data_IF_077018710805
#
_entry.id   IF_077018710805
#
_cell.length_a   1.000
_cell.length_b   1.000
_cell.length_c   1.000
_cell.angle_alpha   90.00
_cell.angle_beta   90.00
_cell.angle_gamma   90.00
#
_symmetry.space_group_name_H-M   'P 1'
#
loop_
_entity.id
_entity.type
_entity.pdbx_description
1 polymer ?
#
# COMPACT_ATOMS: atom_id res chain seq x y z
N UNK A 1 22.41 -6.02 21.44
CA UNK A 1 20.94 -5.25 21.19
C UNK A 1 20.92 -5.40 19.72
N UNK A 2 20.45 -6.06 19.21
CA UNK A 2 20.01 -6.39 17.86
C UNK A 2 18.40 -5.43 17.30
N UNK A 3 19.16 -4.49 16.40
CA UNK A 3 17.83 -3.45 15.97
C UNK A 3 17.20 -4.22 15.15
N UNK A 4 15.88 -5.08 15.54
CA UNK A 4 14.96 -5.08 14.57
C UNK A 4 14.63 -4.39 13.92
N UNK A 5 14.50 -4.21 12.24
CA UNK A 5 14.49 -3.24 11.83
C UNK A 5 12.47 -3.60 11.41
N UNK A 6 11.61 -2.62 11.77
CA UNK A 6 9.98 -3.26 11.50
C UNK A 6 10.40 -3.82 9.79
N UNK A 7 9.69 -4.75 9.50
CA UNK A 7 9.37 -5.24 7.90
C UNK A 7 8.78 -4.02 7.54
N UNK A 8 7.73 -3.66 7.94
CA UNK A 8 7.11 -2.66 6.67
C UNK A 8 8.23 -0.97 7.01
N UNK A 9 9.70 -0.89 7.86
CA UNK A 9 10.13 0.17 7.52
C UNK A 9 11.21 -0.20 6.20
N UNK A 10 11.10 -1.43 5.26
CA UNK A 10 12.02 -1.78 4.29
C UNK A 10 11.17 -1.24 2.92
N UNK A 11 12.06 -1.55 1.94
CA UNK A 11 10.96 -1.34 0.70
C UNK A 11 11.07 -2.26 0.01
N UNK A 12 11.47 -3.75 0.43
CA UNK A 12 10.48 -4.73 0.19
C UNK A 12 8.93 -5.07 1.01
N UNK A 13 9.30 -4.77 2.43
CA UNK A 13 8.32 -4.92 3.24
C UNK A 13 6.89 -3.66 2.55
N UNK A 14 7.18 -2.74 2.29
CA UNK A 14 6.38 -1.71 1.30
C UNK A 14 6.15 -1.80 0.45
N UNK A 15 6.63 -2.31 -0.39
CA UNK A 15 6.15 -3.23 -1.99
C UNK A 15 4.92 -4.65 -1.50
N UNK A 16 5.47 -5.40 -0.35
CA UNK A 16 4.57 -6.75 -0.42
C UNK A 16 3.33 -6.14 0.70
N UNK A 17 3.30 -5.09 0.99
CA UNK A 17 2.44 -4.69 1.71
C UNK A 17 1.35 -3.80 1.20
N UNK A 18 1.79 -3.04 0.05
CA UNK A 18 1.18 -2.65 -0.78
C UNK A 18 0.78 -4.17 -2.03
N UNK A 19 0.99 -4.43 -2.21
CA UNK A 19 0.36 -6.02 -3.07
C UNK A 19 -0.84 -6.33 -2.59
N UNK A 20 -0.55 -6.89 -0.86
CA UNK A 20 -1.52 -6.98 -0.06
C UNK A 20 -2.75 -6.28 -0.17
N UNK A 21 -2.33 -4.96 0.12
CA UNK A 21 -4.08 -4.35 0.35
C UNK A 21 -4.75 -4.55 -0.98
N UNK A 22 -3.58 -4.44 -2.25
CA UNK A 22 -4.58 -4.41 -3.51
C UNK A 22 -5.13 -5.92 -4.02
N UNK A 23 -4.79 -6.64 -3.56
CA UNK A 23 -5.41 -7.87 -3.44
C UNK A 23 -6.70 -7.96 -2.48
N UNK A 24 -6.35 -7.39 -0.79
CA UNK A 24 -7.76 -7.62 -0.23
C UNK A 24 -8.57 -6.16 -0.97
N UNK A 25 -8.61 -5.03 -1.36
CA UNK A 25 -9.29 -4.78 -2.37
C UNK A 25 -10.21 -4.87 -3.25
N UNK A 26 -9.34 -5.57 -4.39
CA UNK A 26 -9.90 -6.93 -5.27
C UNK A 26 -10.85 -7.75 -4.82
N UNK A 27 -10.65 -8.24 -3.42
CA UNK A 27 -11.41 -9.35 -3.11
C UNK A 27 -12.89 -8.52 -2.72
N UNK A 28 -12.54 -7.48 -1.94
CA UNK A 28 -13.94 -6.56 -1.45
C UNK A 28 -14.88 -6.60 -2.97
N UNK A 29 -14.18 -5.70 -4.01
CA UNK A 29 -14.91 -5.69 -5.20
C UNK A 29 -15.97 -7.05 -5.60
N UNK A 30 -15.00 -8.13 -5.31
CA UNK A 30 -15.72 -9.62 -5.75
C UNK A 30 -16.56 -10.02 -4.48
N UNK A 31 -16.35 -9.95 -3.48
CA UNK A 31 -17.54 -10.05 -2.22
C UNK A 31 -19.03 -9.05 -2.37
N UNK A 32 -18.51 -7.61 -2.84
CA UNK A 32 -19.77 -6.52 -3.00
C UNK A 32 -20.52 -7.07 -4.15
N UNK A 33 -20.25 -7.51 -5.38
CA UNK A 33 -20.58 -8.45 -6.51
C UNK A 33 -21.64 -9.71 -5.94
N UNK A 34 -20.77 -10.56 -5.48
CA UNK A 34 -21.34 -11.91 -4.98
C UNK A 34 -22.41 -11.64 -3.94
N UNK A 35 -22.36 -11.15 -3.14
CA UNK A 35 -22.97 -10.78 -1.68
C UNK A 35 -24.17 -10.01 -2.04
N UNK A 36 -23.96 -8.75 -2.45
CA UNK A 36 -24.96 -7.61 -2.65
C UNK A 36 -25.28 -7.32 -3.92
N UNK A 37 -24.69 -8.06 -4.65
CA UNK A 37 -25.35 -7.65 -6.09
C UNK A 37 -24.81 -6.68 -6.78
N UNK A 38 -23.90 -5.23 -6.33
CA UNK A 38 -23.23 -4.09 -6.42
C UNK A 38 -21.93 -4.70 -7.64
N UNK A 39 -22.52 -4.82 -8.93
CA UNK A 39 -21.59 -4.75 -9.78
C UNK A 39 -20.76 -3.25 -10.53
N UNK A 40 -19.66 -3.11 -9.58
CA UNK A 40 -18.50 -2.46 -9.66
C UNK A 40 -17.83 -2.77 -10.99
N UNK A 41 -17.80 -1.84 -11.91
CA UNK A 41 -16.72 -2.05 -13.14
C UNK A 41 -15.56 -1.97 -12.85
N UNK A 42 -15.20 -3.07 -13.69
CA UNK A 42 -13.49 -3.33 -12.84
C UNK A 42 -12.17 -1.95 -14.12
N UNK A 43 -12.61 -1.63 -14.89
CA UNK A 43 -11.43 -0.91 -15.46
C UNK A 43 -11.46 0.45 -14.69
N UNK A 44 -12.29 1.04 -13.96
CA UNK A 44 -12.77 2.71 -13.37
C UNK A 44 -12.01 1.50 -11.78
N UNK A 45 -12.44 0.66 -11.20
CA UNK A 45 -12.06 0.37 -9.97
C UNK A 45 -10.93 -0.08 -10.15
N UNK A 46 -9.58 -0.64 -11.13
CA UNK A 46 -8.98 -0.68 -10.49
C UNK A 46 -7.82 -0.10 -10.62
N UNK A 47 -8.39 1.66 -11.68
CA UNK A 47 -7.23 2.91 -11.95
C UNK A 47 -7.50 3.00 -10.52
N UNK A 48 -8.84 3.11 -9.72
CA UNK A 48 -8.68 4.02 -8.24
C UNK A 48 -8.16 3.31 -7.59
N UNK A 49 -7.65 2.22 -7.65
CA UNK A 49 -7.07 1.15 -6.72
C UNK A 49 -5.91 1.47 -6.78
N UNK A 50 -5.25 2.06 -7.90
CA UNK A 50 -3.97 1.82 -8.30
C UNK A 50 -2.77 3.32 -7.86
N UNK A 51 -4.00 4.26 -8.45
CA UNK A 51 -3.78 5.35 -7.99
C UNK A 51 -3.80 5.24 -6.12
N UNK A 52 -4.59 5.06 -5.41
CA UNK A 52 -4.67 5.12 -4.02
C UNK A 52 -3.17 4.46 -3.57
N UNK A 53 -3.09 3.22 -4.01
CA UNK A 53 -2.03 2.69 -3.90
C UNK A 53 -0.67 3.10 -3.76
N UNK A 54 -0.74 3.32 -5.15
CA UNK A 54 0.44 4.51 -5.48
C UNK A 54 0.92 5.79 -4.62
N UNK A 55 0.03 6.93 -4.47
CA UNK A 55 -0.42 7.53 -3.20
C UNK A 55 0.27 7.15 -2.05
N UNK A 56 -0.19 6.11 -1.49
CA UNK A 56 -0.20 5.65 -0.20
C UNK A 56 1.58 5.25 -0.24
N UNK A 57 2.12 4.23 -1.02
CA UNK A 57 3.57 3.99 -1.31
C UNK A 57 4.39 5.12 -1.06
N UNK A 58 4.06 5.85 -2.31
CA UNK A 58 4.85 6.69 -2.60
C UNK A 58 5.16 7.36 -1.35
N UNK A 59 4.04 7.79 -0.58
CA UNK A 59 3.97 8.43 1.24
C UNK A 59 4.40 7.61 2.06
N UNK A 60 4.69 6.27 2.02
CA UNK A 60 5.55 5.64 2.98
C UNK A 60 7.39 5.46 2.92
N UNK A 61 7.02 5.85 1.35
CA UNK A 61 8.84 5.57 0.91
C UNK A 61 9.34 7.08 1.16
N UNK A 62 8.74 8.04 0.91
CA UNK A 62 9.23 9.40 1.20
C UNK A 62 8.56 10.01 3.22
N UNK A 63 7.91 9.26 3.78
CA UNK A 63 7.57 9.42 5.13
C UNK A 63 9.03 8.57 6.38
N UNK A 64 9.13 7.43 5.23
CA UNK A 64 10.32 6.97 5.44
C UNK A 64 11.62 7.20 5.77
N UNK A 65 12.09 8.14 4.72
CA UNK A 65 13.25 8.80 5.00
C UNK A 65 13.42 10.13 5.24
N UNK A 66 12.70 10.63 6.16
CA UNK A 66 12.74 11.50 6.56
C UNK A 66 13.24 11.52 8.01
N UNK A 67 13.69 10.61 8.75
CA UNK A 67 14.22 10.05 9.84
C UNK A 67 16.01 10.13 9.34
N UNK A 68 16.08 9.45 8.52
CA UNK A 68 17.36 9.30 7.94
C UNK A 68 17.93 10.46 7.58
N UNK A 69 17.29 11.37 6.71
CA UNK A 69 18.16 13.00 6.27
C UNK A 69 18.08 14.01 7.40
N UNK A 70 17.36 13.85 8.58
CA UNK A 70 17.97 14.85 9.78
C UNK A 70 19.05 13.96 10.58
N UNK A 71 19.29 12.90 10.51
CA UNK A 71 20.86 12.32 10.98
C UNK A 71 22.03 12.81 10.00
N UNK A 72 21.59 13.01 8.85
CA UNK A 72 23.37 13.32 7.82
C UNK A 72 23.48 14.81 8.03
N UNK A 73 22.35 15.63 8.63
CA UNK A 73 22.72 16.66 8.89
C UNK A 73 23.51 17.71 10.10
N UNK A 74 23.98 16.97 11.12
CA UNK A 74 24.72 17.01 12.32
C UNK A 74 25.75 16.48 11.73
#
# INVERSE_FOLDING_TARGET
MTKTTPFAGTRGGILVGTVVVGIIAFEIRTVLGMLFGMDVPLEPYAIAVLVVLGVFTFLADVLGRLPERAKRSE
#
